data_IF_690494647748
#
_entry.id   IF_690494647748
#
_cell.length_a   1.000
_cell.length_b   1.000
_cell.length_c   1.000
_cell.angle_alpha   90.00
_cell.angle_beta   90.00
_cell.angle_gamma   90.00
#
_symmetry.space_group_name_H-M   'P 1'
#
loop_
_entity.id
_entity.type
_entity.pdbx_description
1 polymer ?
#
# COMPACT_ATOMS: atom_id res chain seq x y z
N UNK A 1 -59.31 -51.52 -24.51
CA UNK A 1 -58.25 -52.29 -24.33
C UNK A 1 -58.02 -51.82 -23.08
N UNK A 2 -58.13 -52.97 -22.17
CA UNK A 2 -57.89 -52.24 -20.33
C UNK A 2 -56.53 -52.81 -20.11
N UNK A 3 -55.84 -52.25 -19.41
CA UNK A 3 -54.70 -52.49 -18.86
C UNK A 3 -55.11 -52.66 -17.25
N UNK A 4 -54.61 -53.68 -16.49
CA UNK A 4 -54.86 -53.93 -15.19
C UNK A 4 -54.03 -53.57 -13.79
N UNK A 5 -54.79 -52.96 -13.32
CA UNK A 5 -53.95 -52.16 -12.14
C UNK A 5 -53.24 -53.81 -11.37
N UNK A 6 -51.84 -52.30 -10.35
CA UNK A 6 -51.17 -53.51 -9.75
C UNK A 6 -51.26 -52.81 -8.25
N UNK A 7 -52.09 -53.37 -7.64
CA UNK A 7 -51.88 -52.76 -6.13
C UNK A 7 -50.41 -53.32 -5.06
N UNK A 8 -50.15 -52.49 -4.73
CA UNK A 8 -48.79 -52.48 -3.95
C UNK A 8 -49.22 -52.50 -2.61
N UNK A 9 -48.88 -53.19 -1.77
CA UNK A 9 -49.53 -53.14 0.24
C UNK A 9 -48.37 -52.28 0.16
N UNK A 10 -48.72 -51.62 1.30
CA UNK A 10 -47.89 -50.56 2.33
C UNK A 10 -47.45 -51.19 3.47
N UNK A 11 -46.42 -51.70 3.78
CA UNK A 11 -46.47 -52.15 5.52
C UNK A 11 -45.94 -51.12 6.01
N UNK A 12 -46.62 -50.91 7.29
CA UNK A 12 -46.16 -50.03 8.46
C UNK A 12 -44.69 -50.22 8.79
N UNK A 13 -43.80 -48.63 8.66
CA UNK A 13 -42.79 -49.27 9.36
C UNK A 13 -42.94 -48.80 10.66
N UNK A 14 -42.20 -49.16 11.19
CA UNK A 14 -42.08 -49.07 13.47
C UNK A 14 -41.22 -47.94 13.52
N UNK A 15 -41.36 -46.89 14.67
CA UNK A 15 -41.39 -45.55 14.81
C UNK A 15 -40.37 -46.30 15.75
N UNK A 16 -38.73 -46.19 15.13
CA UNK A 16 -37.53 -45.95 15.90
C UNK A 16 -37.16 -44.75 16.80
N UNK A 17 -37.51 -44.84 18.07
CA UNK A 17 -37.69 -43.48 18.91
C UNK A 17 -35.88 -43.30 19.26
N UNK A 18 -35.58 -42.87 18.44
CA UNK A 18 -34.05 -42.08 18.38
C UNK A 18 -34.20 -41.08 19.40
N UNK A 19 -33.21 -41.24 20.70
CA UNK A 19 -32.70 -40.39 21.47
C UNK A 19 -32.00 -38.80 20.80
N UNK A 20 -32.95 -37.65 20.78
CA UNK A 20 -32.12 -36.42 20.11
C UNK A 20 -30.89 -36.19 21.50
N UNK A 21 -29.77 -36.81 20.94
CA UNK A 21 -28.64 -35.55 21.25
C UNK A 21 -28.44 -34.48 20.89
N UNK A 22 -28.67 -33.30 21.89
CA UNK A 22 -28.63 -31.81 21.47
C UNK A 22 -27.27 -31.48 21.66
N UNK A 23 -26.29 -31.69 20.24
CA UNK A 23 -25.03 -31.28 19.95
C UNK A 23 -25.06 -29.73 20.20
N UNK A 24 -24.64 -29.30 21.05
CA UNK A 24 -24.49 -27.69 21.40
C UNK A 24 -23.12 -27.18 20.53
N UNK A 25 -23.61 -27.17 19.37
CA UNK A 25 -22.17 -26.03 18.54
C UNK A 25 -22.02 -25.07 19.12
N UNK A 26 -20.89 -24.79 20.17
CA UNK A 26 -20.55 -23.88 20.14
C UNK A 26 -19.83 -22.70 19.21
N UNK A 27 -20.36 -21.81 18.56
CA UNK A 27 -19.56 -20.98 17.83
C UNK A 27 -18.89 -20.12 18.05
N UNK A 28 -17.30 -20.48 17.77
CA UNK A 28 -16.76 -19.74 17.84
C UNK A 28 -16.47 -18.49 16.99
N UNK A 29 -17.34 -17.15 17.77
CA UNK A 29 -17.02 -15.91 17.35
C UNK A 29 -15.63 -15.51 16.94
N UNK A 30 -14.65 -15.97 15.84
CA UNK A 30 -13.47 -15.52 15.62
C UNK A 30 -13.77 -13.96 15.36
N UNK A 31 -13.76 -12.94 15.95
CA UNK A 31 -13.65 -11.73 16.26
C UNK A 31 -11.91 -11.19 15.10
N UNK A 32 -12.49 -11.32 13.51
CA UNK A 32 -11.62 -10.69 13.24
C UNK A 32 -11.56 -8.95 13.73
N UNK A 33 -10.70 -9.08 13.79
CA UNK A 33 -9.97 -7.90 14.80
C UNK A 33 -9.84 -6.73 13.42
N UNK A 34 -10.59 -5.81 13.17
CA UNK A 34 -10.64 -4.90 11.99
C UNK A 34 -9.09 -3.63 12.33
N UNK A 35 -8.44 -4.29 11.66
CA UNK A 35 -6.91 -3.12 11.42
C UNK A 35 -7.28 -1.89 11.22
N UNK A 36 -7.55 -1.46 11.91
CA UNK A 36 -7.46 0.27 11.97
C UNK A 36 -6.24 0.58 11.15
N UNK A 37 -6.92 0.99 9.91
CA UNK A 37 -5.95 1.64 8.96
C UNK A 37 -5.52 3.01 9.73
N UNK A 38 -4.71 3.01 10.27
CA UNK A 38 -3.97 4.34 10.51
C UNK A 38 -3.85 5.06 9.99
N UNK A 39 -4.37 6.46 9.57
CA UNK A 39 -4.15 7.35 8.51
C UNK A 39 -2.37 7.33 8.98
N UNK A 40 -1.72 7.19 7.53
CA UNK A 40 -0.36 7.78 7.17
C UNK A 40 0.04 8.96 7.21
N UNK A 41 1.04 9.15 8.32
CA UNK A 41 1.25 10.42 8.47
C UNK A 41 2.08 11.68 7.45
N UNK A 42 1.32 12.81 6.96
CA UNK A 42 1.45 13.43 5.90
C UNK A 42 2.90 14.33 6.26
N UNK A 43 3.42 14.09 5.30
CA UNK A 43 4.95 14.97 5.13
C UNK A 43 4.65 16.49 4.81
N UNK A 44 3.77 16.34 3.71
CA UNK A 44 3.79 17.51 2.90
C UNK A 44 2.76 18.32 3.03
N UNK A 45 2.47 19.96 2.53
CA UNK A 45 1.13 20.77 2.72
C UNK A 45 1.18 21.37 1.26
N UNK A 46 -0.10 21.10 1.06
CA UNK A 46 -0.75 21.80 -0.15
C UNK A 46 -1.79 22.93 -0.11
N UNK A 47 -1.70 24.17 -0.65
CA UNK A 47 -3.09 24.67 -0.44
C UNK A 47 -3.31 25.47 -1.85
N UNK A 48 -4.31 25.41 -2.30
CA UNK A 48 -4.54 25.81 -3.35
C UNK A 48 -3.77 25.35 -4.41
N UNK A 49 -3.36 24.41 -5.18
CA UNK A 49 -2.40 23.60 -5.74
C UNK A 49 -1.19 23.72 -5.84
N UNK A 50 -0.85 24.90 -4.94
CA UNK A 50 0.99 25.27 -4.59
C UNK A 50 1.42 24.52 -3.08
N UNK A 51 2.80 24.24 -3.23
CA UNK A 51 3.31 23.19 -2.23
C UNK A 51 3.92 24.16 -1.10
N UNK A 52 4.38 23.62 -0.15
CA UNK A 52 4.84 24.47 1.23
C UNK A 52 6.61 24.14 0.60
N UNK A 53 7.45 24.88 1.35
CA UNK A 53 9.16 24.89 1.18
C UNK A 53 9.60 23.50 1.06
N UNK A 54 8.83 22.73 1.92
CA UNK A 54 9.93 21.53 2.34
C UNK A 54 9.55 20.75 0.75
N UNK A 55 8.13 20.35 0.75
CA UNK A 55 7.91 19.71 -0.70
C UNK A 55 8.45 20.27 -1.70
N UNK A 56 8.42 21.41 -2.22
CA UNK A 56 9.17 22.25 -3.11
C UNK A 56 10.82 21.97 -2.99
N UNK A 57 11.18 21.92 -1.92
CA UNK A 57 12.62 21.33 -1.72
C UNK A 57 13.34 19.95 -2.28
N UNK A 58 11.97 18.89 -1.49
CA UNK A 58 12.28 17.57 -2.07
C UNK A 58 12.02 17.48 -3.73
N UNK A 59 11.53 18.22 -4.29
CA UNK A 59 11.68 18.17 -5.72
C UNK A 59 12.32 18.42 -6.33
N UNK A 60 13.09 19.84 -6.04
CA UNK A 60 14.20 20.18 -6.28
C UNK A 60 15.41 19.07 -6.45
N UNK A 61 15.68 18.45 -4.77
CA UNK A 61 16.65 17.49 -4.77
C UNK A 61 16.17 16.17 -5.19
N UNK A 62 15.12 15.72 -5.16
CA UNK A 62 15.09 14.56 -5.89
C UNK A 62 15.21 14.67 -7.77
N UNK A 63 15.04 15.56 -8.44
CA UNK A 63 15.32 15.83 -9.48
C UNK A 63 16.64 16.13 -9.74
N UNK A 64 17.42 16.73 -9.00
CA UNK A 64 19.16 16.97 -8.86
C UNK A 64 19.60 15.43 -8.93
N UNK A 65 19.43 14.69 -7.92
CA UNK A 65 20.00 12.98 -7.40
C UNK A 65 19.09 11.45 -8.13
N UNK A 66 18.09 11.82 -7.58
CA UNK A 66 17.35 10.69 -7.70
C UNK A 66 16.55 9.88 -9.07
N UNK A 67 16.13 10.92 -9.92
CA UNK A 67 15.81 11.39 -10.90
C UNK A 67 16.51 10.12 -12.03
N UNK A 68 17.47 10.44 -11.96
CA UNK A 68 18.34 9.53 -13.22
C UNK A 68 18.45 8.03 -12.85
N UNK A 69 17.98 7.51 -12.13
CA UNK A 69 17.40 6.05 -12.03
C UNK A 69 16.27 5.81 -11.58
N UNK A 70 15.61 6.50 -10.94
CA UNK A 70 13.87 6.76 -10.73
C UNK A 70 12.95 7.19 -11.40
N UNK A 71 13.31 7.63 -12.55
CA UNK A 71 13.19 8.58 -13.52
C UNK A 71 12.49 10.09 -12.81
N UNK A 72 11.80 10.53 -14.30
CA UNK A 72 11.03 12.00 -13.84
C UNK A 72 9.76 11.75 -12.98
N UNK A 73 9.97 12.16 -11.89
CA UNK A 73 8.81 12.54 -11.16
C UNK A 73 8.61 11.07 -10.40
N UNK A 74 9.42 10.18 -9.93
CA UNK A 74 9.73 8.71 -9.23
C UNK A 74 8.48 8.17 -10.28
N UNK A 75 8.16 8.17 -11.34
CA UNK A 75 7.59 7.05 -12.45
C UNK A 75 8.35 5.63 -12.74
N UNK A 76 9.55 5.93 -12.41
CA UNK A 76 10.56 4.75 -12.56
C UNK A 76 11.08 4.70 -13.85
N UNK A 77 12.43 4.27 -13.93
CA UNK A 77 13.24 3.71 -15.31
C UNK A 77 13.25 2.28 -15.46
N UNK A 78 14.32 2.17 -16.30
CA UNK A 78 15.17 0.66 -16.28
C UNK A 78 16.48 0.72 -15.59
N UNK A 79 16.23 1.98 -14.79
CA UNK A 79 17.70 1.45 -13.77
C UNK A 79 16.92 1.36 -12.85
N UNK A 80 15.64 2.16 -11.74
CA UNK A 80 15.37 1.96 -10.94
C UNK A 80 14.08 1.40 -10.94
N UNK A 81 13.40 1.03 -9.90
CA UNK A 81 11.75 0.96 -10.05
C UNK A 81 10.93 2.52 -9.42
N UNK A 82 10.01 2.43 -9.91
CA UNK A 82 8.80 3.25 -9.29
C UNK A 82 8.33 3.97 -7.75
N UNK A 83 8.79 5.08 -7.77
CA UNK A 83 8.94 5.33 -6.21
C UNK A 83 7.86 5.49 -5.62
N UNK A 84 6.53 6.37 -7.04
CA UNK A 84 5.17 6.68 -6.65
C UNK A 84 4.46 5.39 -6.31
N UNK A 85 4.42 4.51 -7.10
CA UNK A 85 3.35 3.45 -7.02
C UNK A 85 4.14 2.59 -5.74
N UNK A 86 5.46 2.34 -5.06
CA UNK A 86 5.76 1.38 -3.77
C UNK A 86 6.65 2.37 -2.99
N UNK A 87 6.08 3.52 -2.77
CA UNK A 87 6.57 3.99 -1.26
C UNK A 87 6.21 4.07 -0.19
N UNK A 88 7.81 3.20 0.43
CA UNK A 88 7.85 2.59 1.90
C UNK A 88 7.08 3.50 2.76
N UNK A 89 6.91 3.45 3.76
CA UNK A 89 7.45 4.55 5.44
C UNK A 89 8.31 5.01 5.55
N UNK A 90 8.04 6.17 6.04
CA UNK A 90 9.43 7.06 6.30
C UNK A 90 10.40 6.50 6.91
N UNK A 91 10.04 6.07 7.95
CA UNK A 91 11.66 4.78 8.44
C UNK A 91 12.40 4.06 7.24
N UNK A 92 11.49 3.10 6.46
CA UNK A 92 12.31 2.42 5.47
C UNK A 92 12.81 3.50 4.70
N UNK A 93 12.38 4.52 4.24
CA UNK A 93 12.53 4.81 3.28
C UNK A 93 13.98 5.77 3.72
N UNK A 94 14.39 6.59 5.10
CA UNK A 94 15.08 7.17 5.46
C UNK A 94 16.56 5.71 5.50
N UNK A 95 16.53 4.60 6.15
CA UNK A 95 17.48 3.67 5.81
C UNK A 95 18.20 3.21 4.62
N UNK A 96 16.82 2.93 3.59
CA UNK A 96 17.39 2.56 2.50
C UNK A 96 17.85 4.09 1.77
N UNK A 97 17.72 5.06 1.81
CA UNK A 97 18.41 6.39 1.16
C UNK A 97 19.87 6.56 2.01
N UNK A 98 19.84 6.76 3.46
CA UNK A 98 21.35 6.12 4.18
C UNK A 98 22.00 5.55 3.64
N UNK A 99 21.71 4.21 4.06
CA UNK A 99 22.36 2.70 3.54
C UNK A 99 22.43 2.36 2.52
N UNK A 100 21.58 2.46 1.30
CA UNK A 100 21.13 1.99 0.49
C UNK A 100 20.52 0.51 -0.02
N UNK A 101 20.31 -0.15 -1.03
CA UNK A 101 19.96 -1.21 -1.15
C UNK A 101 20.31 -1.95 -2.36
N UNK A 102 20.53 -3.04 -2.11
CA UNK A 102 21.01 -4.54 -3.13
C UNK A 102 19.70 -5.04 -3.22
N UNK A 103 19.72 -5.37 -4.85
CA UNK A 103 18.55 -6.86 -5.17
C UNK A 103 19.13 -6.93 -6.55
N UNK A 104 19.72 -8.34 -5.98
CA UNK A 104 20.37 -8.73 -7.60
C UNK A 104 21.46 -8.08 -8.05
N UNK A 105 21.17 -7.63 -9.41
CA UNK A 105 22.38 -6.89 -9.88
C UNK A 105 21.70 -5.44 -9.97
N UNK A 106 20.43 -4.94 -9.47
CA UNK A 106 20.40 -3.72 -9.07
C UNK A 106 20.44 -3.19 -7.40
N UNK A 107 21.18 -2.23 -8.25
CA UNK A 107 22.43 -1.25 -6.28
C UNK A 107 21.91 0.05 -6.48
N UNK A 108 21.52 0.33 -5.61
CA UNK A 108 21.30 2.02 -5.34
C UNK A 108 22.03 1.99 -3.97
N UNK A 109 23.68 2.83 -4.18
CA UNK A 109 24.14 3.24 -3.19
C UNK A 109 23.91 3.57 -2.14
N UNK A 110 24.11 4.46 -0.86
CA UNK A 110 24.03 4.76 -0.08
C UNK A 110 24.18 6.68 -0.17
N UNK A 111 23.79 7.51 0.39
CA UNK A 111 23.60 8.94 0.70
C UNK A 111 23.96 9.25 1.91
N UNK A 112 24.87 8.58 2.71
CA UNK A 112 24.66 9.24 4.27
C UNK A 112 25.59 10.18 4.28
N UNK A 113 26.69 10.43 2.92
CA UNK A 113 27.66 11.62 3.29
C UNK A 113 27.34 12.08 1.93
N UNK A 114 26.11 12.63 1.76
CA UNK A 114 25.51 13.42 0.39
C UNK A 114 24.64 14.83 0.90
N UNK A 115 25.78 15.55 0.69
CA UNK A 115 25.47 17.22 1.48
C UNK A 115 24.07 17.77 0.44
N UNK A 116 23.39 17.14 -0.25
CA UNK A 116 22.71 17.33 -1.40
C UNK A 116 21.38 16.11 -0.83
N UNK A 117 21.19 15.20 -0.33
CA UNK A 117 20.68 13.99 -0.23
C UNK A 117 20.44 13.54 1.40
N UNK A 118 21.40 13.93 2.46
CA UNK A 118 21.73 13.02 3.69
C UNK A 118 20.59 14.42 4.30
N UNK A 119 20.71 15.46 4.50
CA UNK A 119 19.62 16.50 5.05
C UNK A 119 18.58 16.59 4.67
N UNK A 120 18.33 16.74 3.76
CA UNK A 120 16.74 16.63 2.46
C UNK A 120 15.98 15.09 2.41
N UNK A 121 16.21 13.85 3.00
CA UNK A 121 15.60 13.27 3.18
C UNK A 121 13.82 12.91 3.30
N UNK A 122 13.90 13.62 4.62
CA UNK A 122 12.08 14.34 4.53
C UNK A 122 12.11 15.26 3.37
N UNK A 123 12.55 16.23 3.31
CA UNK A 123 11.30 16.79 1.95
C UNK A 123 11.62 16.41 0.55
N UNK A 124 12.43 14.96 0.42
CA UNK A 124 12.37 14.54 -0.60
C UNK A 124 11.24 13.33 -0.29
N UNK A 125 11.13 12.57 0.52
CA UNK A 125 9.78 11.77 0.82
C UNK A 125 8.79 12.68 0.88
N UNK A 126 8.75 14.36 1.38
CA UNK A 126 7.29 14.72 1.20
C UNK A 126 6.92 15.08 0.30
N UNK A 127 7.68 15.48 -1.26
CA UNK A 127 7.67 15.43 -2.36
C UNK A 127 7.51 14.12 -3.06
N UNK A 128 7.58 13.04 -2.85
CA UNK A 128 7.63 11.63 -3.47
C UNK A 128 5.97 11.32 -2.59
N UNK A 129 5.81 11.63 -1.33
CA UNK A 129 4.24 11.24 -1.00
C UNK A 129 3.03 11.96 -1.32
N UNK A 130 3.16 13.39 -1.65
CA UNK A 130 2.76 14.03 -2.34
C UNK A 130 1.55 13.34 -3.69
N UNK A 131 2.77 12.90 -4.43
CA UNK A 131 2.92 12.13 -5.82
C UNK A 131 2.02 11.17 -5.26
N UNK A 132 2.49 10.10 -4.85
CA UNK A 132 2.08 8.51 -4.43
C UNK A 132 0.49 9.12 -3.89
N UNK A 133 0.42 9.88 -3.48
CA UNK A 133 -0.85 10.41 -3.04
C UNK A 133 -2.07 11.18 -3.88
N UNK A 134 -1.27 11.22 -5.30
CA UNK A 134 -2.13 11.38 -6.43
C UNK A 134 -2.64 13.20 -6.04
N UNK A 135 -2.27 13.97 -4.66
CA UNK A 135 -2.25 15.43 -4.91
C UNK A 135 -1.36 16.04 -5.32
N UNK A 136 -0.21 15.71 -5.61
CA UNK A 136 0.37 16.36 -6.57
C UNK A 136 0.94 16.14 -8.23
N UNK A 137 0.66 16.81 -8.85
CA UNK A 137 0.65 16.71 -10.42
C UNK A 137 2.58 16.81 -10.95
N UNK A 138 2.91 15.87 -12.14
CA UNK A 138 3.79 15.67 -12.80
C UNK A 138 4.93 17.28 -13.00
N UNK A 139 5.54 17.24 -12.81
CA UNK A 139 6.94 18.75 -13.65
C UNK A 139 7.07 19.43 -12.33
N UNK A 140 7.49 20.60 -12.29
CA UNK A 140 7.32 21.31 -11.30
C UNK A 140 6.24 22.28 -10.87
N UNK A 141 6.24 21.73 -9.48
CA UNK A 141 5.61 22.45 -8.25
C UNK A 141 5.64 23.78 -8.29
N UNK A 142 4.42 24.65 -8.23
CA UNK A 142 4.14 25.73 -7.59
C UNK A 142 4.34 25.81 -6.11
N UNK A 143 5.40 27.07 -5.62
CA UNK A 143 5.85 27.20 -4.33
C UNK A 143 4.74 28.39 -4.00
N UNK A 144 4.34 27.51 -2.20
CA UNK A 144 3.76 28.35 -1.62
C UNK A 144 4.67 29.71 -1.51
N UNK A 145 3.88 31.31 -1.28
CA UNK A 145 4.53 32.28 -1.18
C UNK A 145 4.27 32.48 0.52
N UNK A 146 5.64 32.36 0.95
CA UNK A 146 5.10 32.27 2.66
C UNK A 146 6.40 33.53 2.83
#
# INVERSE_FOLDING_TARGET
MAEPGVSRHIKPRKACRGRWVILSVAALITSAAAQEDTPRAKFYRIIDGKVDARTYNGYRRYHAVCNHCHGPDGMGSSFGPSLIDHLPDIETFRRIVHDGQSSGAAVMKGFSGDPNVAPYVDDIYAHLQARADGVLGRGRPTKLDE
#
